data_IF_566711649307
#
_entry.id   IF_566711649307
#
_cell.length_a   1.000
_cell.length_b   1.000
_cell.length_c   1.000
_cell.angle_alpha   90.00
_cell.angle_beta   90.00
_cell.angle_gamma   90.00
#
_symmetry.space_group_name_H-M   'P 1'
#
loop_
_entity.id
_entity.type
_entity.pdbx_description
1 polymer ?
#
# COMPACT_ATOMS: atom_id res chain seq x y z
N UNK A 1 19.61 40.67 -10.43
CA UNK A 1 19.74 39.95 -8.76
C UNK A 1 18.84 39.39 -8.25
N UNK A 2 18.73 38.30 -8.74
CA UNK A 2 17.24 37.19 -7.81
C UNK A 2 17.40 37.22 -6.61
N UNK A 3 17.25 37.62 -5.60
CA UNK A 3 16.89 37.31 -3.90
C UNK A 3 16.76 35.76 -3.67
N UNK A 4 17.50 35.16 -3.56
CA UNK A 4 17.28 33.45 -3.15
C UNK A 4 16.44 33.89 -1.67
N UNK A 5 15.35 33.91 -1.51
CA UNK A 5 14.78 33.50 -0.56
C UNK A 5 14.99 31.96 0.13
N UNK A 6 15.50 31.88 1.22
CA UNK A 6 15.53 30.79 1.73
C UNK A 6 14.11 30.23 1.83
N UNK A 7 13.59 28.59 0.88
CA UNK A 7 12.60 27.81 0.78
C UNK A 7 12.02 28.28 2.39
N UNK A 8 10.74 27.95 3.04
CA UNK A 8 9.88 28.64 4.19
C UNK A 8 10.19 26.91 4.16
N UNK A 9 10.79 26.65 5.64
CA UNK A 9 10.69 25.11 6.49
C UNK A 9 9.66 25.09 7.32
N UNK A 10 9.06 23.61 7.22
CA UNK A 10 8.47 23.71 8.85
C UNK A 10 9.02 23.33 10.07
N UNK A 11 8.66 24.23 10.80
CA UNK A 11 9.82 23.87 12.49
C UNK A 11 9.01 23.45 13.37
N UNK A 12 9.29 22.02 13.43
CA UNK A 12 8.73 21.07 14.56
C UNK A 12 9.48 20.10 15.18
N UNK A 13 9.17 19.52 16.17
CA UNK A 13 9.98 17.81 16.21
C UNK A 13 9.04 16.96 16.37
N UNK A 14 9.34 15.79 16.22
CA UNK A 14 8.79 14.50 16.09
C UNK A 14 9.03 13.46 16.83
N UNK A 15 8.69 12.16 17.62
CA UNK A 15 9.07 11.42 18.41
C UNK A 15 9.53 9.98 16.94
N UNK A 16 9.00 10.07 16.47
CA UNK A 16 9.23 8.64 15.45
C UNK A 16 10.29 9.13 14.27
N UNK A 17 10.83 8.23 13.76
CA UNK A 17 11.25 8.27 11.97
C UNK A 17 10.60 9.13 11.24
N UNK A 18 11.11 10.10 10.60
CA UNK A 18 10.82 11.02 9.66
C UNK A 18 11.83 11.15 8.47
N UNK A 19 11.82 11.51 7.44
CA UNK A 19 12.34 11.90 6.16
C UNK A 19 12.44 13.31 5.49
N UNK A 20 13.39 14.38 5.44
CA UNK A 20 12.41 15.51 4.38
C UNK A 20 13.12 15.53 3.31
N UNK A 21 12.19 15.27 2.60
CA UNK A 21 12.68 16.03 0.81
C UNK A 21 12.63 17.07 0.63
N UNK A 22 13.85 18.09 0.74
CA UNK A 22 14.22 19.47 0.73
C UNK A 22 14.30 20.18 -0.42
N UNK A 23 13.76 18.99 -1.88
CA UNK A 23 13.65 19.55 -3.16
C UNK A 23 12.32 20.11 -2.98
N UNK A 24 11.33 19.39 -2.82
CA UNK A 24 9.77 19.28 -2.71
C UNK A 24 9.31 19.96 -1.19
N UNK A 25 10.02 20.32 0.01
CA UNK A 25 9.80 20.71 1.09
C UNK A 25 8.49 19.87 1.74
N UNK A 26 8.86 18.14 1.36
CA UNK A 26 7.60 17.64 2.15
C UNK A 26 8.70 16.69 2.87
N UNK A 27 8.03 16.62 4.20
CA UNK A 27 8.05 15.95 5.69
C UNK A 27 7.63 14.61 5.41
N UNK A 28 8.01 13.79 5.18
CA UNK A 28 7.72 12.21 5.42
C UNK A 28 7.85 11.41 6.76
N UNK A 29 6.20 11.10 7.28
CA UNK A 29 6.49 10.04 8.64
C UNK A 29 6.23 8.98 8.37
N UNK A 30 7.50 8.12 8.76
CA UNK A 30 7.90 6.50 8.37
C UNK A 30 6.96 5.91 9.50
N UNK A 31 7.06 6.16 10.81
CA UNK A 31 6.63 5.16 12.15
C UNK A 31 5.84 5.88 12.98
N UNK A 32 5.32 5.45 13.24
CA UNK A 32 4.10 6.37 14.87
C UNK A 32 4.95 7.11 15.57
N UNK A 33 4.48 8.20 15.95
CA UNK A 33 5.06 9.52 16.84
C UNK A 33 4.10 10.27 16.79
N UNK A 34 4.26 11.60 17.20
CA UNK A 34 4.36 12.40 18.24
C UNK A 34 4.55 13.61 17.26
N UNK A 35 4.24 14.54 16.66
CA UNK A 35 4.05 15.75 16.19
C UNK A 35 3.90 17.03 17.05
N UNK A 36 4.50 17.93 17.28
CA UNK A 36 4.41 19.14 17.95
C UNK A 36 5.68 20.26 16.61
N UNK A 37 4.25 21.19 16.11
CA UNK A 37 4.59 22.65 15.44
C UNK A 37 5.47 23.81 16.76
N UNK A 38 6.54 24.11 16.16
CA UNK A 38 7.13 25.23 16.97
C UNK A 38 6.33 26.87 17.02
N UNK A 39 5.65 26.38 15.52
CA UNK A 39 5.39 27.53 14.84
C UNK A 39 3.52 27.38 14.13
N UNK A 40 2.75 27.81 14.12
CA UNK A 40 1.76 27.99 13.50
C UNK A 40 2.42 28.08 12.08
N UNK A 41 1.41 26.86 10.77
CA UNK A 41 1.84 27.40 9.45
C UNK A 41 0.61 26.45 8.72
N UNK A 42 -0.04 26.95 8.08
CA UNK A 42 -0.99 26.04 7.21
C UNK A 42 -0.34 24.99 6.42
N UNK A 43 -0.41 23.60 6.27
CA UNK A 43 0.18 22.75 5.79
C UNK A 43 -1.14 21.87 5.06
N UNK A 44 -0.46 21.01 4.12
CA UNK A 44 -0.69 20.16 3.57
C UNK A 44 -0.69 19.05 3.98
N UNK A 45 -1.51 17.88 4.36
CA UNK A 45 -0.97 16.63 4.81
C UNK A 45 -1.85 15.39 3.63
N UNK A 46 -0.85 14.28 3.77
CA UNK A 46 -1.26 13.22 2.71
C UNK A 46 -1.06 12.44 3.80
N UNK A 47 -2.45 11.28 3.99
CA UNK A 47 -1.97 10.17 4.40
C UNK A 47 -2.18 8.55 3.50
N UNK A 48 -1.86 7.53 3.78
CA UNK A 48 -1.96 6.12 3.20
C UNK A 48 -2.01 5.59 4.20
N UNK A 49 -3.06 4.55 4.16
CA UNK A 49 -3.24 3.04 4.95
C UNK A 49 -2.12 2.56 4.39
N UNK A 50 -1.99 1.20 5.57
CA UNK A 50 -1.00 0.23 5.57
C UNK A 50 -1.47 -0.97 4.14
N UNK A 51 -0.65 -1.11 3.64
CA UNK A 51 -1.32 -2.58 2.20
C UNK A 51 -1.56 -3.62 2.93
N UNK A 52 -2.50 -4.83 2.78
CA UNK A 52 -2.70 -6.09 2.97
C UNK A 52 -1.93 -6.96 2.19
N UNK A 53 -1.83 -7.94 3.30
CA UNK A 53 -0.40 -8.76 3.01
C UNK A 53 -1.64 -9.47 1.97
N UNK A 54 -0.94 -10.25 0.79
CA UNK A 54 -0.91 -11.21 -0.11
C UNK A 54 -1.63 -12.90 0.11
N UNK A 55 -3.10 -13.23 -0.25
CA UNK A 55 -3.56 -14.41 0.08
C UNK A 55 -2.04 -16.01 -0.46
N UNK A 56 -2.05 -16.95 0.60
CA UNK A 56 -0.83 -17.91 0.61
C UNK A 56 -1.91 -18.42 -0.91
N UNK A 57 -0.79 -19.55 -1.79
CA UNK A 57 -1.10 -20.14 -2.58
C UNK A 57 -1.72 -21.43 -2.18
N UNK A 58 -3.09 -22.46 -2.89
CA UNK A 58 -3.28 -23.82 -2.44
C UNK A 58 -2.49 -25.14 -3.18
N UNK A 59 -2.43 -25.86 -2.66
CA UNK A 59 -1.90 -27.42 -2.34
C UNK A 59 -3.46 -28.11 -2.78
N UNK A 60 -3.50 -28.77 -4.05
CA UNK A 60 -4.52 -29.47 -4.62
C UNK A 60 -3.77 -30.50 -5.13
N UNK A 61 -5.16 -31.83 -4.85
CA UNK A 61 -5.02 -32.49 -5.77
C UNK A 61 -4.38 -33.15 -7.42
N UNK A 62 -4.55 -31.82 -7.48
CA UNK A 62 -4.84 -32.05 -8.97
C UNK A 62 -4.65 -30.65 -10.06
N UNK A 63 -4.47 -30.36 -11.26
CA UNK A 63 -4.36 -28.74 -11.71
C UNK A 63 -5.67 -27.81 -11.62
N UNK A 64 -7.08 -28.71 -11.03
CA UNK A 64 -8.33 -27.90 -11.40
C UNK A 64 -8.32 -27.94 -9.43
N UNK A 65 -7.52 -28.09 -8.64
CA UNK A 65 -7.84 -27.82 -7.32
C UNK A 65 -7.05 -26.81 -6.67
N UNK A 66 -5.90 -26.72 -7.95
CA UNK A 66 -5.23 -26.00 -7.28
C UNK A 66 -5.05 -24.78 -7.76
N UNK A 67 -4.68 -23.60 -6.75
CA UNK A 67 -4.91 -21.81 -7.58
C UNK A 67 -3.63 -21.34 -6.90
N UNK A 68 -3.13 -19.72 -7.22
CA UNK A 68 -2.19 -19.13 -7.12
C UNK A 68 -3.23 -18.18 -6.12
N UNK A 69 -2.25 -17.83 -4.80
CA UNK A 69 -2.82 -16.81 -3.86
C UNK A 69 -3.14 -15.47 -4.52
N UNK A 70 -4.32 -15.02 -4.13
CA UNK A 70 -5.01 -13.26 -4.65
C UNK A 70 -3.68 -12.49 -3.98
N UNK A 71 -3.31 -11.50 -4.67
CA UNK A 71 -2.64 -9.95 -4.50
C UNK A 71 -3.30 -9.32 -2.87
N UNK A 72 -2.88 -8.95 -2.09
CA UNK A 72 -3.65 -7.93 -1.31
C UNK A 72 -3.64 -6.91 -1.86
N UNK A 73 -4.55 -5.80 -1.13
CA UNK A 73 -5.04 -4.49 -1.70
C UNK A 73 -4.07 -3.34 -1.59
N UNK A 74 -4.06 -2.21 -1.54
CA UNK A 74 -2.90 -0.95 -1.14
C UNK A 74 -3.92 -0.49 -0.55
N UNK A 75 -3.80 0.32 0.35
CA UNK A 75 -4.33 1.45 1.39
C UNK A 75 -5.15 2.21 0.91
N UNK A 76 -6.09 2.95 1.60
CA UNK A 76 -6.94 3.98 1.38
C UNK A 76 -5.48 5.43 1.70
N UNK A 77 -6.49 6.41 0.94
CA UNK A 77 -5.11 7.82 1.02
C UNK A 77 -6.24 8.85 0.87
N UNK A 78 -5.67 9.85 1.51
CA UNK A 78 -6.53 10.68 1.87
C UNK A 78 -5.63 12.12 1.66
N UNK A 79 -5.93 13.29 1.54
CA UNK A 79 -5.31 14.75 1.18
C UNK A 79 -6.08 15.74 1.98
N UNK A 80 -5.64 16.20 3.10
CA UNK A 80 -6.11 17.36 3.81
C UNK A 80 -5.17 18.61 3.40
N UNK A 81 -6.11 19.79 2.94
CA UNK A 81 -5.65 20.95 2.61
C UNK A 81 -5.67 22.23 3.43
N UNK A 82 -4.74 23.27 3.62
CA UNK A 82 -4.96 24.15 4.36
C UNK A 82 -5.53 24.10 5.75
N UNK A 83 -4.93 22.94 6.81
CA UNK A 83 -4.65 22.90 8.26
C UNK A 83 -4.34 24.10 8.98
N UNK A 84 -4.35 24.32 9.67
CA UNK A 84 -3.28 25.35 10.78
C UNK A 84 -3.14 24.61 11.95
N UNK A 85 -2.33 23.83 12.41
CA UNK A 85 -1.99 23.24 13.64
C UNK A 85 -1.61 24.20 14.30
N UNK A 86 -2.06 24.53 15.75
CA UNK A 86 -1.32 25.19 16.38
C UNK A 86 0.20 25.05 17.31
N UNK A 87 1.06 26.12 17.39
CA UNK A 87 2.10 25.63 18.20
C UNK A 87 1.81 25.41 19.44
N UNK A 88 2.64 24.58 19.76
CA UNK A 88 2.83 23.85 21.00
C UNK A 88 1.80 22.70 21.29
N UNK A 89 0.94 22.33 20.63
CA UNK A 89 0.34 21.07 20.14
C UNK A 89 0.60 19.96 20.28
N UNK A 90 0.88 18.99 20.95
CA UNK A 90 0.82 17.35 20.10
C UNK A 90 -0.16 16.89 19.25
N UNK A 91 0.47 16.46 18.25
CA UNK A 91 -0.68 15.80 17.00
C UNK A 91 -0.01 14.23 17.14
N UNK A 92 -0.97 13.45 17.15
CA UNK A 92 -0.79 11.91 17.23
C UNK A 92 -0.90 11.83 16.14
N UNK A 93 0.32 11.04 15.29
CA UNK A 93 0.94 10.80 13.85
C UNK A 93 0.65 9.04 14.06
N UNK A 94 -0.40 7.80 13.88
CA UNK A 94 -0.48 7.05 13.69
C UNK A 94 0.01 5.92 12.07
N UNK A 95 1.22 5.72 11.75
CA UNK A 95 1.26 4.74 10.67
C UNK A 95 0.90 3.27 10.56
N UNK A 96 -0.37 3.17 9.83
CA UNK A 96 -0.91 1.59 9.82
C UNK A 96 0.57 0.60 9.27
N UNK A 97 0.45 -0.44 9.75
CA UNK A 97 1.25 -0.97 9.64
C UNK A 97 1.27 -2.06 8.24
N UNK A 98 1.79 -2.71 7.51
CA UNK A 98 1.40 -3.79 6.41
C UNK A 98 1.31 -5.28 6.75
N UNK A 99 -0.13 -5.62 6.18
CA UNK A 99 -0.50 -6.77 7.16
C UNK A 99 0.36 -8.13 6.60
N UNK A 100 0.23 -8.91 7.46
CA UNK A 100 0.75 -10.38 6.97
C UNK A 100 0.53 -11.08 5.67
N UNK A 101 1.46 -11.76 5.20
CA UNK A 101 0.99 -12.45 3.82
C UNK A 101 0.54 -13.74 4.76
N UNK A 102 -0.43 -13.92 3.97
CA UNK A 102 -1.00 -15.59 4.21
C UNK A 102 -0.33 -16.67 3.67
N UNK A 103 -0.58 -17.65 4.24
CA UNK A 103 -0.07 -19.49 3.99
C UNK A 103 -0.94 -20.48 3.06
N UNK A 104 -1.07 -21.38 2.57
CA UNK A 104 -1.79 -22.18 2.34
C UNK A 104 -2.67 -22.65 3.18
N UNK A 105 -2.59 -22.62 4.50
CA UNK A 105 -3.50 -22.68 5.47
C UNK A 105 -4.11 -21.43 6.26
N UNK A 106 -3.65 -20.68 6.13
CA UNK A 106 -3.85 -18.88 6.52
C UNK A 106 -4.32 -17.83 5.24
N UNK A 107 -5.58 -16.87 5.76
CA UNK A 107 -5.61 -15.78 4.77
C UNK A 107 -4.25 -14.88 5.19
N UNK A 108 -4.48 -14.08 4.65
CA UNK A 108 -3.48 -12.74 4.58
C UNK A 108 -3.94 -11.83 5.47
N UNK A 109 -3.17 -10.91 6.03
CA UNK A 109 -3.42 -9.65 7.12
C UNK A 109 -4.41 -8.84 6.33
N UNK A 110 -5.52 -8.03 6.98
CA UNK A 110 -5.79 -6.78 6.13
C UNK A 110 -4.43 -5.60 6.54
N UNK A 111 -3.95 -4.61 5.96
CA UNK A 111 -3.04 -3.58 6.40
C UNK A 111 -4.16 -2.65 7.82
N UNK A 112 -2.75 -2.07 8.22
CA UNK A 112 -3.59 -1.46 9.25
C UNK A 112 -4.20 1.05 8.95
N UNK A 113 -4.98 0.84 9.75
CA UNK A 113 -4.94 2.43 9.18
C UNK A 113 -4.26 3.11 9.83
N UNK A 114 -4.35 4.11 9.28
CA UNK A 114 -3.32 5.45 8.93
C UNK A 114 -4.20 6.65 9.61
N UNK A 115 -3.85 7.03 10.60
CA UNK A 115 -4.37 8.48 11.33
C UNK A 115 -3.33 9.54 11.72
N UNK A 116 -4.01 11.32 11.56
CA UNK A 116 -3.04 12.26 11.81
C UNK A 116 -4.26 13.26 11.44
N UNK A 117 -3.84 14.55 12.52
CA UNK A 117 -5.04 15.79 12.18
C UNK A 117 -6.20 15.22 12.73
N UNK A 118 -6.79 14.56 13.28
CA UNK A 118 -7.78 13.77 13.65
C UNK A 118 -8.85 13.10 12.33
N UNK A 119 -8.20 13.08 11.23
CA UNK A 119 -8.29 12.04 10.20
C UNK A 119 -8.05 10.52 10.26
N UNK A 120 -8.90 9.97 9.30
CA UNK A 120 -7.85 8.43 9.47
C UNK A 120 -8.38 7.94 7.91
N UNK A 121 -7.11 7.30 7.70
CA UNK A 121 -7.72 6.27 6.41
C UNK A 121 -7.72 4.65 6.44
N UNK A 122 -8.26 3.85 6.15
CA UNK A 122 -8.03 2.57 6.15
C UNK A 122 -7.04 2.22 5.66
N UNK A 123 -6.75 0.63 6.29
CA UNK A 123 -5.86 -0.03 5.43
C UNK A 123 -6.45 -0.96 4.02
N UNK A 124 -5.59 -1.32 3.75
CA UNK A 124 -6.25 -2.18 2.51
C UNK A 124 -6.84 -3.61 2.93
N UNK A 125 -7.42 -3.91 2.33
CA UNK A 125 -7.95 -5.46 2.71
C UNK A 125 -7.76 -6.52 1.92
N UNK A 126 -7.74 -7.64 2.50
CA UNK A 126 -8.20 -9.02 2.14
C UNK A 126 -8.48 -9.71 1.64
N UNK A 127 -9.01 -10.37 0.37
CA UNK A 127 -10.03 -11.30 0.09
C UNK A 127 -10.68 -12.24 1.12
N UNK A 128 -11.44 -12.82 1.31
CA UNK A 128 -12.04 -13.71 2.43
C UNK A 128 -11.80 -14.85 1.44
N UNK A 129 -11.57 -15.05 0.36
CA UNK A 129 -11.22 -16.16 -0.69
C UNK A 129 -10.51 -16.07 -1.22
N UNK A 130 -9.65 -17.51 -1.15
CA UNK A 130 -8.15 -17.68 -2.62
C UNK A 130 -9.86 -18.13 -4.12
N UNK A 131 -8.84 -17.64 -4.65
CA UNK A 131 -7.58 -16.91 -5.52
C UNK A 131 -7.91 -15.33 -5.51
N UNK A 132 -9.19 -14.88 -4.91
CA UNK A 132 -9.74 -13.45 -5.30
C UNK A 132 -8.94 -12.65 -4.45
N UNK A 133 -8.10 -11.81 -5.04
CA UNK A 133 -7.55 -10.08 -4.80
C UNK A 133 -8.30 -9.48 -3.99
N UNK A 134 -7.60 -8.39 -3.26
CA UNK A 134 -7.94 -7.33 -1.89
C UNK A 134 -8.47 -6.28 -2.53
N UNK A 135 -9.99 -5.88 -1.73
CA UNK A 135 -9.87 -4.48 -1.91
C UNK A 135 -9.77 -3.59 -1.22
N UNK A 136 -9.22 -2.50 -2.08
CA UNK A 136 -8.60 -0.92 -1.50
C UNK A 136 -8.03 0.20 -1.73
N UNK A 137 -7.55 1.28 -1.80
CA UNK A 137 -7.05 2.26 -2.65
C UNK A 137 -6.85 1.64 -3.57
N UNK A 138 -6.28 0.61 -3.73
CA UNK A 138 -5.79 -0.20 -4.93
C UNK A 138 -6.31 -1.62 -5.00
N UNK A 139 -6.93 -2.34 -6.15
CA UNK A 139 -7.36 -3.65 -5.79
C UNK A 139 -6.02 -4.60 -6.24
N UNK A 140 -6.07 -5.70 -5.79
CA UNK A 140 -4.85 -6.81 -5.53
C UNK A 140 -5.56 -7.63 -6.71
N UNK A 141 -4.11 -8.47 -7.76
CA UNK A 141 -4.32 -9.24 -8.79
C UNK A 141 -4.84 -10.80 -8.76
N UNK A 142 -6.10 -10.85 -9.21
CA UNK A 142 -6.59 -12.53 -8.58
C UNK A 142 -6.03 -13.69 -9.37
N UNK A 143 -5.39 -14.47 -8.54
CA UNK A 143 -4.02 -15.48 -8.98
C UNK A 143 -4.95 -16.19 -9.84
N UNK A 144 -3.59 -17.27 -10.23
CA UNK A 144 -4.24 -18.10 -11.33
C UNK A 144 -4.78 -19.32 -10.74
N UNK A 145 -6.02 -19.62 -11.66
CA UNK A 145 -6.64 -20.68 -11.24
C UNK A 145 -8.53 -20.13 -11.27
N UNK A 146 -8.25 -19.09 -11.95
CA UNK A 146 -9.96 -18.34 -12.12
C UNK A 146 -9.97 -17.45 -10.90
N UNK A 147 -8.94 -16.42 -10.34
CA UNK A 147 -9.22 -15.81 -9.06
C UNK A 147 -9.74 -14.26 -9.98
N UNK A 148 -10.76 -13.63 -9.39
CA UNK A 148 -11.03 -12.05 -9.64
C UNK A 148 -10.31 -11.15 -8.69
N UNK A 149 -9.77 -9.84 -9.99
CA UNK A 149 -9.22 -9.19 -9.12
C UNK A 149 -10.08 -8.05 -8.63
N UNK A 150 -9.17 -7.74 -6.98
CA UNK A 150 -10.25 -6.94 -6.52
C UNK A 150 -10.79 -5.34 -6.48
N UNK A 151 -11.31 -4.82 -6.09
CA UNK A 151 -11.70 -3.58 -6.67
C UNK A 151 -10.49 -2.47 -5.99
N UNK A 152 -10.34 -1.34 -6.53
CA UNK A 152 -9.77 -0.08 -6.29
C UNK A 152 -10.78 0.87 -5.60
N UNK A 153 -10.68 1.79 -4.88
CA UNK A 153 -11.17 2.65 -4.21
C UNK A 153 -11.58 3.92 -5.75
N UNK A 154 -12.11 4.95 -5.15
CA UNK A 154 -12.96 5.91 -6.15
C UNK A 154 -11.91 6.17 -7.33
N UNK A 155 -10.67 6.40 -7.28
CA UNK A 155 -10.40 6.35 -8.29
C UNK A 155 -8.65 5.81 -8.44
N UNK A 156 -8.59 4.43 -8.00
CA UNK A 156 -7.59 3.37 -7.75
C UNK A 156 -7.73 2.96 -9.06
N UNK A 157 -6.91 2.39 -9.39
CA UNK A 157 -7.32 0.84 -10.33
C UNK A 157 -7.66 -0.55 -9.58
N UNK A 158 -8.69 -1.25 -10.21
CA UNK A 158 -8.65 -2.38 -10.13
C UNK A 158 -7.95 -3.59 -10.67
N UNK A 159 -7.76 -4.57 -9.61
CA UNK A 159 -6.64 -5.69 -9.57
C UNK A 159 -7.69 -6.21 -11.06
N UNK A 160 -6.14 -6.93 -11.58
CA UNK A 160 -6.91 -7.83 -13.01
C UNK A 160 -7.46 -9.28 -12.82
N UNK A 161 -8.01 -10.01 -12.86
CA UNK A 161 -8.53 -11.00 -12.88
C UNK A 161 -7.70 -12.13 -13.87
N UNK A 162 -7.39 -13.12 -13.31
CA UNK A 162 -6.64 -14.36 -13.22
C UNK A 162 -5.26 -14.15 -14.21
N UNK A 163 -4.12 -14.62 -13.19
CA UNK A 163 -2.69 -14.23 -13.78
C UNK A 163 -2.64 -12.45 -13.68
N UNK A 164 -3.71 -12.00 -12.30
CA UNK A 164 -3.75 -10.39 -12.49
C UNK A 164 -2.46 -9.94 -12.29
N UNK A 165 -2.29 -8.73 -12.44
CA UNK A 165 -1.50 -7.47 -12.02
C UNK A 165 -2.33 -6.68 -11.23
N UNK A 166 -1.68 -6.39 -10.08
CA UNK A 166 -2.65 -5.88 -9.18
C UNK A 166 -2.90 -4.14 -9.78
N UNK A 167 -3.90 -4.17 -8.83
CA UNK A 167 -4.37 -2.47 -9.51
C UNK A 167 -3.13 -1.46 -9.38
N UNK A 168 -3.25 -0.54 -10.26
CA UNK A 168 -2.15 0.57 -10.17
C UNK A 168 -2.65 1.84 -9.03
N UNK A 169 -1.92 2.57 -8.47
CA UNK A 169 -2.63 3.57 -8.02
C UNK A 169 -2.08 4.61 -9.17
N UNK A 170 -3.66 5.42 -9.45
CA UNK A 170 -3.85 6.58 -10.29
C UNK A 170 -5.03 7.42 -9.72
N UNK A 171 -5.27 8.52 -10.81
CA UNK A 171 -5.77 9.46 -10.38
C UNK A 171 -5.49 10.69 -9.57
N UNK A 172 -6.43 11.16 -8.56
CA UNK A 172 -6.21 12.29 -7.88
C UNK A 172 -5.73 11.65 -6.60
N UNK A 173 -6.47 10.71 -6.07
CA UNK A 173 -6.54 10.64 -4.38
C UNK A 173 -5.32 9.09 -4.05
N UNK A 174 -4.62 8.77 -5.44
CA UNK A 174 -3.45 7.97 -4.93
C UNK A 174 -2.22 8.55 -5.34
N UNK A 175 -2.10 9.69 -5.40
CA UNK A 175 -0.98 10.51 -5.69
C UNK A 175 -0.75 11.66 -4.55
N UNK A 176 0.36 11.94 -4.43
CA UNK A 176 0.86 12.68 -3.36
C UNK A 176 0.23 14.23 -3.43
N UNK A 177 -0.39 14.71 -2.52
CA UNK A 177 -1.01 15.70 -2.13
C UNK A 177 -2.58 15.50 -3.55
N UNK A 178 -2.81 14.91 -4.14
CA UNK A 178 -4.14 14.64 -5.03
C UNK A 178 -3.47 15.61 -6.52
N UNK A 179 -2.06 15.53 -6.54
CA UNK A 179 -1.82 16.16 -7.73
C UNK A 179 -1.06 15.60 -9.01
N UNK A 180 -1.07 15.75 -9.68
CA UNK A 180 -1.38 14.98 -11.82
C UNK A 180 -0.16 14.31 -11.41
N UNK A 181 1.08 15.07 -11.53
CA UNK A 181 2.64 14.82 -11.43
C UNK A 181 2.84 14.46 -10.00
N UNK A 182 2.17 14.48 -9.01
CA UNK A 182 2.75 13.69 -7.55
C UNK A 182 3.29 12.05 -7.79
N UNK A 183 4.09 11.82 -6.70
CA UNK A 183 4.06 10.22 -6.41
C UNK A 183 3.55 9.42 -6.20
N UNK A 184 3.53 8.10 -6.94
CA UNK A 184 1.98 7.57 -6.67
C UNK A 184 2.28 6.35 -5.48
N UNK A 185 0.83 5.95 -4.49
CA UNK A 185 1.10 5.27 -3.89
C UNK A 185 0.21 4.30 -4.08
N UNK A 186 -0.47 3.53 -2.61
CA UNK A 186 -1.08 2.27 -2.45
C UNK A 186 -1.18 1.57 -4.11
N UNK A 187 -0.59 0.92 -4.51
CA UNK A 187 -0.61 -0.05 -5.18
C UNK A 187 -0.91 -1.34 -5.04
N UNK A 188 -2.03 -2.18 -5.35
CA UNK A 188 -2.26 -3.35 -5.30
C UNK A 188 -1.27 -4.36 -6.22
N UNK A 189 -0.98 -5.80 -4.53
CA UNK A 189 -0.22 -6.81 -4.83
C UNK A 189 -0.78 -7.60 -6.32
N UNK A 190 0.25 -7.84 -7.28
CA UNK A 190 0.04 -9.21 -8.04
C UNK A 190 -0.79 -10.30 -7.43
N UNK A 191 -1.27 -11.06 -8.20
CA UNK A 191 -1.94 -12.13 -8.08
C UNK A 191 -0.22 -13.65 -8.38
N UNK A 192 -0.67 -14.40 -7.25
CA UNK A 192 0.09 -15.81 -7.84
C UNK A 192 0.37 -16.54 -8.77
N UNK A 193 1.24 -17.36 -9.41
CA UNK A 193 0.65 -18.25 -9.68
C UNK A 193 0.70 -19.53 -9.75
N UNK A 194 -0.02 -20.34 -10.64
CA UNK A 194 -0.07 -21.76 -10.40
C UNK A 194 0.67 -22.91 -11.31
N UNK A 195 1.18 -23.69 -11.17
CA UNK A 195 1.90 -24.67 -12.30
C UNK A 195 3.03 -24.62 -13.10
N UNK A 196 3.36 -24.89 -14.16
CA UNK A 196 4.77 -24.75 -14.66
C UNK A 196 4.48 -23.88 -15.94
N UNK A 197 2.94 -23.67 -16.60
CA UNK A 197 2.50 -23.49 -17.48
C UNK A 197 2.15 -21.82 -17.07
N UNK A 198 2.32 -21.05 -16.14
CA UNK A 198 1.54 -19.88 -16.08
C UNK A 198 2.47 -18.87 -15.66
N UNK A 199 2.09 -17.61 -15.73
CA UNK A 199 2.84 -16.36 -15.23
C UNK A 199 2.04 -15.47 -13.74
N UNK A 200 2.81 -15.18 -13.17
CA UNK A 200 2.56 -14.15 -11.89
C UNK A 200 2.10 -13.24 -12.06
N UNK A 201 1.00 -12.30 -11.77
CA UNK A 201 0.85 -10.84 -11.83
C UNK A 201 1.79 -10.10 -11.31
N UNK A 202 2.58 -9.10 -12.00
CA UNK A 202 3.15 -7.87 -11.55
C UNK A 202 2.20 -7.09 -10.40
N UNK A 203 2.85 -6.55 -9.45
CA UNK A 203 2.31 -5.65 -8.77
C UNK A 203 2.04 -4.50 -9.00
N UNK A 204 1.51 -3.68 -8.90
CA UNK A 204 0.73 -1.87 -9.74
C UNK A 204 1.61 -1.27 -8.92
N UNK A 205 1.88 0.06 -9.75
CA UNK A 205 2.40 1.42 -9.09
C UNK A 205 2.04 1.59 -8.10
N UNK A 206 2.70 2.42 -7.55
CA UNK A 206 2.67 2.77 -6.22
C UNK A 206 3.12 1.79 -4.96
N UNK A 207 3.86 1.34 -5.51
CA UNK A 207 4.81 0.05 -4.16
C UNK A 207 3.87 -1.49 -4.22
N UNK A 208 3.34 -1.94 -5.10
CA UNK A 208 2.60 -3.24 -5.04
C UNK A 208 3.84 -4.40 -5.08
N UNK A 209 3.51 -4.81 -4.63
CA UNK A 209 4.29 -6.43 -4.69
C UNK A 209 4.07 -7.60 -5.67
N UNK A 210 4.74 -8.04 -6.47
CA UNK A 210 4.84 -8.96 -7.41
C UNK A 210 4.47 -10.31 -7.03
N UNK A 211 3.90 -10.99 -7.10
CA UNK A 211 3.10 -12.34 -7.01
C UNK A 211 4.22 -13.52 -7.29
N UNK A 212 3.77 -14.35 -6.49
CA UNK A 212 4.89 -15.86 -6.21
C UNK A 212 5.04 -16.42 -7.69
N UNK A 213 6.46 -16.69 -8.03
CA UNK A 213 6.56 -17.52 -9.25
C UNK A 213 7.48 -19.11 -8.68
N UNK A 214 6.91 -19.21 -7.09
CA UNK A 214 7.73 -20.29 -6.87
C UNK A 214 6.96 -20.59 -5.80
N UNK A 215 6.25 -21.83 -5.31
CA UNK A 215 5.79 -22.22 -4.45
C UNK A 215 6.80 -22.48 -2.88
N UNK A 216 8.26 -22.36 -2.98
CA UNK A 216 8.88 -22.88 -2.20
C UNK A 216 9.79 -21.41 -1.61
N UNK A 217 9.40 -20.41 -2.06
CA UNK A 217 9.29 -18.83 -2.05
C UNK A 217 8.25 -17.83 -0.99
N UNK A 218 8.73 -16.92 -0.64
CA UNK A 218 7.49 -15.80 -0.44
C UNK A 218 6.84 -15.37 -1.89
N UNK A 219 5.74 -14.94 -2.43
CA UNK A 219 5.73 -14.04 -2.84
C UNK A 219 5.81 -12.31 -2.33
N UNK A 220 6.23 -11.54 -3.58
CA UNK A 220 7.24 -10.06 -3.20
C UNK A 220 6.13 -9.45 -1.85
N UNK A 221 6.66 -9.23 -1.62
CA UNK A 221 6.24 -7.94 -0.26
C UNK A 221 5.76 -6.16 -0.92
N UNK A 222 4.86 -5.80 -0.58
CA UNK A 222 4.54 -4.33 -0.70
C UNK A 222 5.83 -3.37 0.19
N UNK A 223 6.21 -2.48 -1.36
CA UNK A 223 7.13 -1.26 -0.72
C UNK A 223 6.66 -0.98 0.37
N UNK A 224 7.67 -0.63 1.60
CA UNK A 224 7.59 -0.09 3.13
C UNK A 224 7.05 0.96 2.55
N UNK A 225 6.29 1.99 3.39
CA UNK A 225 6.19 3.33 3.54
C UNK A 225 5.24 3.96 1.99
N UNK A 226 4.72 2.83 1.40
CA UNK A 226 4.04 3.33 0.30
C UNK A 226 2.08 3.00 0.11
N UNK A 227 2.10 1.97 1.28
CA UNK A 227 0.86 1.27 1.59
C UNK A 227 0.52 -0.03 0.07
N UNK A 228 1.08 -0.16 0.02
CA UNK A 228 1.23 -1.15 -1.42
C UNK A 228 1.18 -2.30 -0.85
N UNK A 229 -0.28 -3.25 -1.61
CA UNK A 229 -0.21 -4.32 -1.51
C UNK A 229 0.86 -5.87 -1.33
N UNK A 230 0.86 -6.31 -0.82
CA UNK A 230 1.92 -7.47 -1.10
C UNK A 230 1.38 -8.91 -1.89
N UNK A 231 2.11 -9.49 -2.69
CA UNK A 231 1.99 -10.28 -4.00
C UNK A 231 1.31 -11.61 -3.25
N UNK A 232 0.39 -12.43 -3.91
CA UNK A 232 -0.42 -13.56 -3.76
C UNK A 232 0.67 -14.61 -3.91
N UNK A 233 0.63 -15.69 -3.18
CA UNK A 233 1.64 -16.88 -3.33
C UNK A 233 1.41 -17.95 -4.18
N UNK A 234 2.30 -18.42 -4.98
CA UNK A 234 2.22 -19.44 -6.01
C UNK A 234 1.69 -20.71 -5.20
N UNK A 235 0.95 -21.28 -6.18
CA UNK A 235 -0.18 -22.67 -5.99
C UNK A 235 0.78 -23.38 -6.69
N UNK A 236 0.50 -24.62 -6.12
CA UNK A 236 1.30 -25.89 -6.17
C UNK A 236 0.18 -27.60 -6.12
N UNK A 237 0.62 -28.70 -7.26
CA UNK A 237 -0.42 -30.32 -7.13
C UNK A 237 -0.07 -30.91 -6.78
N UNK A 238 1.61 -30.72 -6.79
CA UNK A 238 2.35 -32.18 -6.27
C UNK A 238 2.77 -31.79 -4.66
N UNK A 239 2.85 -33.27 -4.03
CA UNK A 239 3.15 -33.01 -2.59
C UNK A 239 4.46 -32.58 -2.21
N UNK A 240 5.51 -31.65 -2.93
CA UNK A 240 6.74 -30.98 -2.65
C UNK A 240 6.04 -29.73 -1.97
N UNK A 241 6.01 -29.76 -0.77
CA UNK A 241 5.44 -28.74 -0.07
C UNK A 241 6.38 -27.59 -0.19
N UNK A 242 6.38 -26.65 -0.38
CA UNK A 242 7.01 -25.09 -0.78
C UNK A 242 5.84 -24.44 0.68
N UNK A 243 6.60 -23.03 0.78
CA UNK A 243 5.67 -22.25 1.52
C UNK A 243 4.39 -21.25 1.02
N UNK A 244 4.44 -21.49 -0.21
CA UNK A 244 2.80 -21.21 -0.79
C UNK A 244 2.27 -19.95 -0.59
N UNK A 245 3.65 -19.09 0.28
CA UNK A 245 2.83 -17.71 1.20
C UNK A 245 3.17 -16.35 0.36
N UNK A 246 2.02 -15.73 0.61
CA UNK A 246 2.25 -14.46 0.42
C UNK A 246 3.19 -13.43 0.63
N UNK A 247 3.53 -12.56 -0.22
CA UNK A 247 3.91 -11.63 0.50
C UNK A 247 3.31 -10.51 1.58
N UNK A 248 3.87 -9.45 2.39
CA UNK A 248 3.64 -8.52 3.33
C UNK A 248 3.30 -7.43 2.50
N UNK A 249 2.01 -6.83 3.09
CA UNK A 249 1.92 -5.86 3.00
C UNK A 249 2.99 -4.52 3.05
N UNK A 250 3.17 -3.27 2.96
CA UNK A 250 3.86 -2.19 2.92
C UNK A 250 3.02 -1.53 4.40
N UNK A 251 3.58 -0.72 4.96
CA UNK A 251 3.39 0.01 5.47
C UNK A 251 2.87 1.40 5.16
N UNK A 252 1.64 2.03 6.05
CA UNK A 252 1.39 3.22 5.28
C UNK A 252 2.37 4.57 5.42
N UNK A 253 1.89 5.50 5.21
CA UNK A 253 3.05 7.03 5.37
C UNK A 253 2.41 8.00 5.48
N UNK A 254 2.85 9.32 6.41
CA UNK A 254 1.41 10.86 6.78
C UNK A 254 3.17 11.31 5.93
N UNK A 255 2.51 12.33 4.76
CA UNK A 255 3.32 13.16 4.35
C UNK A 255 2.80 15.07 4.68
N UNK A 256 3.51 15.77 5.20
CA UNK A 256 3.10 17.07 5.00
C UNK A 256 4.35 18.04 4.51
N UNK A 257 3.76 19.07 4.08
CA UNK A 257 4.63 20.30 3.54
C UNK A 257 3.15 21.44 3.44
N UNK A 258 4.13 22.32 3.84
CA UNK A 258 3.78 23.94 3.50
C UNK A 258 2.55 24.20 2.41
N UNK A 259 1.29 24.91 3.21
CA UNK A 259 0.36 24.87 1.95
C UNK A 259 0.50 26.46 1.28
N UNK A 260 0.96 25.95 -0.09
CA UNK A 260 0.77 27.01 -1.14
C UNK A 260 -0.49 28.09 -1.39
N UNK A 261 -0.90 29.02 -0.87
CA UNK A 261 -1.68 29.72 -1.56
C UNK A 261 -2.10 29.60 -3.25
N UNK A 262 -2.72 28.90 -3.87
CA UNK A 262 -2.28 29.37 -4.99
C UNK A 262 -2.51 30.53 -5.57
N UNK A 263 -1.18 30.96 -6.45
CA UNK A 263 -1.39 32.66 -6.72
C UNK A 263 -2.38 32.75 -7.86
#
# INVERSE_FOLDING_TARGET
MRGGGTAKRLDFTYTGQYNERLADGVVEFLTTGVLTFNKEAAIDAFLVGGGAGGQGGTLGSSQNTSYGGGGGAGGYTMTLTNIVPRAGVEYPIVIGAGGNGGTYSTAGGAGGDTSAFGSTVNGGQVSGTKPTGGNGGSGGGGGAGGGVGGDGGSDGGNGATAYGTGGTGQGTTTREFGESAGKLYSGGGGGGKYGSGFVAGTGGAGGGGGGGTDPKTAAYSGEANTGGGGGGGAGYYTQSIGLMQGGTGGSGIVCIRLHNESA
#
